data_IF_893800578085
#
_entry.id   IF_893800578085
#
_cell.length_a   1.000
_cell.length_b   1.000
_cell.length_c   1.000
_cell.angle_alpha   90.00
_cell.angle_beta   90.00
_cell.angle_gamma   90.00
#
_symmetry.space_group_name_H-M   'P 1'
#
loop_
_entity.id
_entity.type
_entity.pdbx_description
1 polymer ?
#
# COMPACT_ATOMS: atom_id res chain seq x y z
N UNK A 1 -18.69 17.00 -28.13
CA UNK A 1 -17.86 17.02 -29.87
C UNK A 1 -16.05 16.87 -29.32
N UNK A 2 -15.61 16.40 -28.34
CA UNK A 2 -14.62 15.99 -27.96
C UNK A 2 -14.01 14.68 -28.26
N UNK A 3 -12.99 13.83 -28.80
CA UNK A 3 -12.42 12.92 -28.68
C UNK A 3 -11.07 13.08 -28.53
N UNK A 4 -10.71 12.40 -27.55
CA UNK A 4 -9.10 12.21 -26.89
C UNK A 4 -8.58 10.87 -26.97
N UNK A 5 -7.88 10.36 -27.63
CA UNK A 5 -6.74 9.19 -27.96
C UNK A 5 -5.60 8.88 -27.06
N UNK A 6 -5.48 8.63 -26.09
CA UNK A 6 -4.27 8.80 -25.19
C UNK A 6 -3.46 7.27 -25.13
N UNK A 7 -2.05 6.87 -25.29
CA UNK A 7 -1.70 5.76 -24.69
C UNK A 7 -1.40 5.47 -23.60
N UNK A 8 -1.34 5.18 -22.34
CA UNK A 8 -1.01 5.12 -21.01
C UNK A 8 -0.34 3.70 -20.49
N UNK A 9 1.21 4.26 -20.26
CA UNK A 9 2.06 3.09 -20.04
C UNK A 9 1.82 3.01 -18.44
N UNK A 10 1.73 1.64 -17.74
CA UNK A 10 1.73 1.24 -16.66
C UNK A 10 2.69 0.76 -16.43
N UNK A 11 4.16 1.24 -15.36
CA UNK A 11 5.13 0.20 -15.26
C UNK A 11 4.69 -0.64 -14.11
N UNK A 12 5.31 -1.68 -13.88
CA UNK A 12 5.56 -2.59 -12.85
C UNK A 12 5.54 -1.48 -11.03
N UNK A 13 4.90 -1.76 -10.63
CA UNK A 13 4.80 -1.40 -9.33
C UNK A 13 6.51 -1.92 -8.59
N UNK A 14 6.67 -0.79 -7.71
CA UNK A 14 8.01 -0.97 -7.04
C UNK A 14 7.98 -2.16 -6.18
N UNK A 15 8.84 -2.55 -5.76
CA UNK A 15 9.66 -4.07 -5.09
C UNK A 15 8.66 -3.82 -3.66
N UNK A 16 8.78 -5.10 -3.16
CA UNK A 16 8.37 -5.27 -1.75
C UNK A 16 9.02 -4.53 -0.13
N UNK A 17 8.73 -3.80 0.13
CA UNK A 17 8.83 -3.56 1.34
C UNK A 17 8.19 -4.38 2.76
N UNK A 18 7.99 -4.53 3.67
CA UNK A 18 7.42 -5.41 4.67
C UNK A 18 5.49 -4.84 4.63
N UNK A 19 5.66 -3.46 4.85
CA UNK A 19 4.25 -3.41 4.80
C UNK A 19 3.47 -3.52 3.26
N UNK A 20 3.87 -3.17 2.54
CA UNK A 20 3.43 -3.32 1.16
C UNK A 20 3.51 -4.76 1.06
N UNK A 21 4.01 -5.82 1.52
CA UNK A 21 3.61 -7.37 1.28
C UNK A 21 3.22 -7.72 2.58
N UNK A 22 2.90 -6.98 3.42
CA UNK A 22 1.71 -7.39 4.71
C UNK A 22 0.39 -7.29 3.93
N UNK A 23 0.69 -6.00 3.53
CA UNK A 23 -0.98 -5.36 2.46
C UNK A 23 -1.09 -6.50 1.62
N UNK A 24 -0.57 -6.83 0.62
CA UNK A 24 -0.90 -7.56 -0.60
C UNK A 24 -0.86 -9.12 0.15
N UNK A 25 -0.39 -9.72 1.22
CA UNK A 25 -0.93 -11.00 2.00
C UNK A 25 -2.13 -10.75 2.55
N UNK A 26 -2.32 -10.13 3.12
CA UNK A 26 -3.78 -9.64 3.73
C UNK A 26 -4.70 -9.72 2.97
N UNK A 27 -4.45 -9.19 1.66
CA UNK A 27 -6.12 -8.95 0.62
C UNK A 27 -5.64 -10.16 -0.37
N UNK A 28 -4.68 -10.86 -0.71
CA UNK A 28 -4.85 -12.56 -1.23
C UNK A 28 -5.30 -13.38 -0.61
N UNK A 29 -4.37 -13.28 1.12
CA UNK A 29 -4.43 -14.86 1.53
C UNK A 29 -5.36 -14.93 3.04
N UNK A 30 -5.75 -13.25 3.37
CA UNK A 30 -6.51 -13.67 4.18
C UNK A 30 -6.10 -13.43 5.94
N UNK A 31 -4.42 -13.45 5.61
CA UNK A 31 -3.58 -13.16 6.49
C UNK A 31 -3.05 -11.96 7.15
N UNK A 32 -2.53 -12.32 8.45
CA UNK A 32 -2.26 -11.06 9.58
C UNK A 32 -0.82 -10.58 8.84
N UNK A 33 -0.85 -8.91 9.33
CA UNK A 33 0.17 -8.70 9.24
C UNK A 33 1.66 -9.43 10.22
N UNK A 34 1.37 -9.81 10.91
CA UNK A 34 2.21 -10.98 12.08
C UNK A 34 2.37 -11.99 11.09
N UNK A 35 1.63 -12.88 11.06
CA UNK A 35 1.98 -13.56 10.42
C UNK A 35 2.57 -13.89 9.18
N UNK A 36 2.19 -12.51 8.31
CA UNK A 36 2.95 -12.65 7.33
C UNK A 36 4.36 -12.46 7.50
N UNK A 37 4.86 -11.55 8.65
CA UNK A 37 6.00 -11.27 9.18
C UNK A 37 6.98 -12.38 9.26
N UNK A 38 6.03 -13.37 10.00
CA UNK A 38 6.69 -14.99 10.77
C UNK A 38 6.90 -15.87 9.49
N UNK A 39 6.17 -15.54 8.07
CA UNK A 39 6.60 -16.28 7.15
C UNK A 39 7.71 -16.20 6.54
N UNK A 40 7.26 -14.24 6.20
CA UNK A 40 8.51 -14.21 5.73
C UNK A 40 9.93 -14.03 6.53
N UNK A 41 9.83 -13.91 7.81
CA UNK A 41 11.10 -14.40 8.54
C UNK A 41 11.66 -15.55 7.98
N UNK A 42 10.64 -16.53 7.87
CA UNK A 42 10.90 -17.95 7.83
C UNK A 42 11.81 -18.05 6.91
N UNK A 43 10.81 -17.63 5.40
CA UNK A 43 11.96 -17.28 4.40
C UNK A 43 13.22 -16.94 4.09
N UNK A 44 13.54 -15.90 5.10
CA UNK A 44 14.77 -15.45 5.39
C UNK A 44 15.74 -16.04 5.70
N UNK A 45 15.62 -16.87 6.84
CA UNK A 45 16.28 -17.73 7.77
C UNK A 45 16.77 -19.34 6.71
N UNK A 46 15.70 -19.49 6.01
CA UNK A 46 15.75 -20.44 4.78
C UNK A 46 16.72 -20.02 4.21
N UNK A 47 17.09 -18.96 3.73
CA UNK A 47 17.81 -17.99 2.54
C UNK A 47 17.17 -18.19 0.88
N UNK A 48 15.66 -17.82 1.15
CA UNK A 48 15.10 -18.01 -0.48
C UNK A 48 14.71 -16.55 -0.12
N UNK A 49 14.67 -15.59 0.56
CA UNK A 49 14.54 -14.59 0.43
C UNK A 49 15.59 -13.29 1.26
N UNK A 50 15.53 -12.30 0.92
CA UNK A 50 16.54 -11.02 1.89
C UNK A 50 15.88 -10.96 3.07
N UNK A 51 16.66 -9.91 4.12
CA UNK A 51 16.18 -9.47 4.83
C UNK A 51 14.68 -8.90 5.05
N UNK A 52 13.99 -9.13 5.87
CA UNK A 52 12.54 -8.80 6.15
C UNK A 52 12.00 -7.56 6.28
N UNK A 53 13.00 -6.85 7.39
CA UNK A 53 12.20 -5.87 8.29
C UNK A 53 12.85 -4.61 7.76
N UNK A 54 12.66 -3.89 6.51
CA UNK A 54 12.73 -3.16 5.35
C UNK A 54 11.47 -2.26 4.75
N UNK A 55 11.77 -0.76 5.28
CA UNK A 55 11.19 -0.08 4.53
C UNK A 55 11.49 0.45 3.25
N UNK A 56 12.68 0.08 2.69
CA UNK A 56 13.11 0.27 1.37
C UNK A 56 12.12 -0.66 0.30
N UNK A 57 12.01 -0.01 -0.74
CA UNK A 57 11.50 -0.42 -2.30
C UNK A 57 12.02 -0.79 -2.75
N UNK A 58 13.14 -0.52 -2.82
CA UNK A 58 14.25 -0.78 -4.43
C UNK A 58 15.62 -1.27 -4.07
N UNK A 59 16.31 -1.08 -4.92
CA UNK A 59 17.77 -2.10 -5.08
C UNK A 59 18.62 -1.31 -5.04
N UNK A 60 19.64 -1.30 -4.31
CA UNK A 60 20.58 -0.89 -3.98
C UNK A 60 21.77 -0.89 -5.66
N UNK A 61 22.23 0.00 -5.95
CA UNK A 61 23.12 -0.17 -7.04
C UNK A 61 24.21 -1.29 -6.75
N UNK A 62 24.52 -1.68 -5.80
CA UNK A 62 25.54 -3.03 -5.80
C UNK A 62 24.72 -4.32 -6.18
N UNK A 63 23.52 -4.21 -5.54
CA UNK A 63 22.83 -5.74 -5.82
C UNK A 63 22.22 -5.81 -7.16
N UNK A 64 21.86 -4.25 -7.59
CA UNK A 64 21.56 -4.31 -8.87
C UNK A 64 22.36 -4.76 -10.15
N UNK A 65 23.61 -4.19 -9.61
CA UNK A 65 24.80 -5.10 -10.66
C UNK A 65 25.32 -6.78 -10.88
N UNK A 66 24.46 -7.79 -9.62
CA UNK A 66 24.88 -9.01 -9.59
C UNK A 66 23.05 -9.59 -9.21
N UNK A 67 22.67 -8.88 -9.95
CA UNK A 67 20.55 -9.05 -9.75
C UNK A 67 20.94 -10.24 -11.03
N UNK A 68 21.23 -10.66 -11.97
CA UNK A 68 22.07 -11.78 -12.97
C UNK A 68 21.73 -12.99 -11.70
N UNK A 69 22.74 -13.20 -10.75
CA UNK A 69 22.55 -14.38 -10.16
C UNK A 69 21.71 -14.97 -9.37
N UNK A 70 20.76 -13.55 -8.93
CA UNK A 70 19.31 -13.87 -8.45
C UNK A 70 18.21 -14.48 -9.53
N UNK A 71 18.19 -13.55 -11.01
CA UNK A 71 17.55 -14.07 -11.69
C UNK A 71 17.88 -15.75 -12.10
N UNK A 72 19.16 -15.92 -12.24
CA UNK A 72 19.23 -17.26 -12.47
C UNK A 72 19.37 -18.41 -11.47
N UNK A 73 19.07 -18.17 -10.64
CA UNK A 73 19.31 -19.31 -9.96
C UNK A 73 17.46 -19.50 -9.26
N UNK A 74 16.47 -18.78 -9.97
CA UNK A 74 15.34 -18.78 -10.09
C UNK A 74 14.77 -19.78 -11.24
N UNK A 75 15.79 -19.96 -12.15
CA UNK A 75 15.27 -21.21 -12.94
C UNK A 75 15.31 -22.50 -12.56
N UNK A 76 15.74 -22.70 -11.17
CA UNK A 76 15.06 -23.75 -10.62
C UNK A 76 14.04 -24.21 -9.53
N UNK A 77 13.16 -23.07 -9.87
CA UNK A 77 11.67 -23.03 -9.26
C UNK A 77 11.08 -22.33 -10.66
N UNK A 78 10.43 -24.23 -10.85
CA UNK A 78 9.29 -24.20 -12.05
C UNK A 78 8.25 -22.90 -12.24
N UNK A 79 7.61 -22.34 -11.14
CA UNK A 79 6.47 -21.52 -11.85
C UNK A 79 7.39 -20.10 -12.22
N UNK A 80 8.45 -19.98 -12.26
CA UNK A 80 9.48 -18.56 -11.80
C UNK A 80 10.39 -19.05 -13.50
N UNK A 81 10.85 -20.35 -13.69
CA UNK A 81 11.79 -20.73 -14.44
C UNK A 81 11.68 -20.17 -16.23
N UNK A 82 10.49 -19.91 -16.52
CA UNK A 82 10.08 -19.67 -17.86
C UNK A 82 10.50 -18.03 -18.13
N UNK A 83 10.05 -17.53 -17.20
CA UNK A 83 10.36 -16.15 -17.11
C UNK A 83 11.69 -15.53 -16.88
N UNK A 84 12.49 -16.31 -15.78
CA UNK A 84 13.63 -15.86 -15.48
C UNK A 84 14.41 -16.33 -16.51
N UNK A 85 14.21 -17.03 -17.37
CA UNK A 85 14.51 -17.40 -18.93
C UNK A 85 15.16 -16.53 -19.81
N UNK A 86 13.60 -15.95 -19.74
CA UNK A 86 13.04 -15.08 -20.83
C UNK A 86 13.94 -13.54 -20.42
N UNK A 87 13.48 -12.99 -19.20
CA UNK A 87 14.49 -11.91 -18.74
C UNK A 87 16.06 -11.76 -19.07
N UNK A 88 16.68 -13.60 -19.13
CA UNK A 88 18.01 -13.61 -19.00
C UNK A 88 18.24 -13.42 -20.74
N UNK A 89 17.54 -13.84 -21.39
CA UNK A 89 17.93 -14.04 -22.84
C UNK A 89 17.58 -12.82 -23.46
N UNK A 90 16.66 -11.93 -23.03
CA UNK A 90 16.19 -11.15 -23.47
C UNK A 90 17.26 -9.90 -23.03
N UNK A 91 17.98 -9.88 -21.65
CA UNK A 91 19.49 -8.53 -21.49
C UNK A 91 18.58 -7.50 -20.56
N UNK A 92 17.15 -7.21 -20.03
CA UNK A 92 16.48 -6.56 -19.85
C UNK A 92 16.75 -5.97 -18.65
N UNK A 93 17.64 -6.87 -17.41
CA UNK A 93 18.10 -6.89 -16.35
C UNK A 93 19.54 -6.24 -16.53
N UNK A 94 20.15 -5.79 -17.33
CA UNK A 94 21.14 -5.17 -17.68
C UNK A 94 21.29 -3.84 -17.63
N UNK A 95 19.84 -3.18 -17.75
CA UNK A 95 19.81 -1.97 -17.63
C UNK A 95 19.16 -1.51 -16.23
N UNK A 96 18.83 -2.71 -15.22
CA UNK A 96 17.79 -2.43 -14.01
C UNK A 96 18.75 -0.86 -13.42
N UNK A 97 19.59 -0.90 -12.91
CA UNK A 97 20.49 0.08 -12.46
C UNK A 97 20.29 1.55 -12.54
N UNK A 98 19.41 1.89 -13.90
CA UNK A 98 19.28 2.98 -14.51
C UNK A 98 17.92 3.24 -14.12
N UNK A 99 17.00 2.44 -13.54
CA UNK A 99 15.52 2.76 -13.68
C UNK A 99 15.11 3.39 -11.98
N UNK A 100 13.84 3.33 -12.14
CA UNK A 100 13.01 3.76 -10.48
C UNK A 100 13.52 2.92 -9.88
N UNK A 101 13.58 1.63 -10.35
CA UNK A 101 13.80 0.46 -9.27
C UNK A 101 15.02 0.39 -8.61
N UNK A 102 16.12 1.03 -9.04
CA UNK A 102 17.42 1.16 -8.35
C UNK A 102 17.65 2.46 -7.64
N UNK A 103 17.64 2.66 -6.29
CA UNK A 103 17.98 4.34 -5.66
C UNK A 103 18.43 3.83 -4.18
N UNK A 104 19.87 4.23 -4.40
CA UNK A 104 20.85 4.31 -3.15
C UNK A 104 20.13 5.17 -1.84
N UNK A 105 19.70 6.15 -2.12
CA UNK A 105 18.89 7.38 -1.58
C UNK A 105 17.95 7.11 -0.98
N UNK A 106 17.42 5.99 -1.06
CA UNK A 106 15.76 5.46 -0.34
C UNK A 106 15.96 4.37 0.59
N UNK A 107 17.45 3.90 0.67
CA UNK A 107 17.92 2.42 1.46
C UNK A 107 18.97 3.38 2.60
N UNK A 108 18.33 2.77 3.94
CA UNK A 108 18.83 2.98 4.80
C UNK A 108 19.92 2.14 5.44
N UNK A 109 19.37 0.97 5.36
CA UNK A 109 20.17 -0.34 6.27
C UNK A 109 20.01 -1.52 5.19
N UNK A 110 18.62 -1.62 4.58
CA UNK A 110 18.31 -2.73 3.75
C UNK A 110 17.54 -2.85 2.67
N UNK A 111 18.00 -2.87 1.30
CA UNK A 111 17.05 -2.75 0.40
C UNK A 111 15.67 -3.73 0.27
N UNK A 112 14.86 -3.61 -1.02
CA UNK A 112 13.77 -4.13 -0.69
C UNK A 112 13.54 -5.77 -0.72
N UNK A 113 12.81 -6.12 -0.42
CA UNK A 113 12.21 -7.89 -0.03
C UNK A 113 12.45 -8.62 -1.09
N UNK A 114 13.68 -9.10 -2.16
CA UNK A 114 13.94 -10.40 -3.20
C UNK A 114 14.10 -11.57 -2.62
N UNK A 115 13.27 -12.47 -3.73
CA UNK A 115 14.37 -13.93 -3.52
C UNK A 115 15.78 -14.07 -3.59
N UNK A 116 16.30 -14.46 -3.09
CA UNK A 116 17.99 -14.64 -3.40
C UNK A 116 18.44 -15.66 -4.52
N UNK A 117 17.72 -16.30 -5.27
CA UNK A 117 17.57 -16.95 -6.12
C UNK A 117 18.48 -18.71 -6.05
N UNK A 118 17.89 -18.68 -4.78
CA UNK A 118 18.08 -20.13 -3.63
C UNK A 118 17.08 -20.80 -3.84
N UNK A 119 16.83 -21.78 -4.59
CA UNK A 119 15.53 -22.41 -4.34
C UNK A 119 15.04 -23.73 -3.71
N UNK A 120 17.05 -24.56 -3.15
CA UNK A 120 16.78 -25.49 -2.61
C UNK A 120 15.64 -26.03 -1.08
N UNK A 121 15.17 -25.26 -0.62
CA UNK A 121 14.55 -25.10 0.77
C UNK A 121 12.93 -25.13 0.34
N UNK A 122 12.73 -24.62 -0.87
CA UNK A 122 11.35 -24.20 -1.44
C UNK A 122 10.08 -25.57 -1.27
N UNK A 123 10.98 -26.69 -1.64
CA UNK A 123 10.48 -28.29 -1.51
C UNK A 123 9.16 -28.18 -0.01
N UNK A 124 9.85 -27.77 1.32
CA UNK A 124 10.13 -27.59 2.44
C UNK A 124 9.07 -27.24 2.95
N UNK A 125 8.20 -25.97 2.14
CA UNK A 125 7.53 -24.73 2.20
C UNK A 125 6.30 -25.29 2.97
N UNK A 126 5.41 -24.69 3.93
CA UNK A 126 4.20 -25.04 3.44
C UNK A 126 2.93 -24.40 2.84
N UNK A 127 2.41 -24.91 2.46
CA UNK A 127 1.52 -24.22 0.96
C UNK A 127 0.91 -22.73 1.37
N UNK A 128 0.56 -22.29 2.26
CA UNK A 128 0.73 -20.15 2.44
C UNK A 128 2.35 -20.02 2.70
N UNK A 129 3.76 -20.49 2.77
CA UNK A 129 4.37 -19.65 2.56
C UNK A 129 4.81 -19.60 1.24
N UNK A 130 4.71 -20.87 0.86
CA UNK A 130 4.51 -20.74 -0.73
C UNK A 130 4.42 -20.27 -1.83
N UNK A 131 2.63 -19.73 -1.00
CA UNK A 131 2.08 -18.48 -1.93
C UNK A 131 2.70 -17.28 -1.78
N UNK A 132 3.42 -16.89 -0.74
CA UNK A 132 4.02 -15.70 -0.17
C UNK A 132 5.29 -15.82 -0.78
N UNK A 133 5.94 -16.76 -0.86
CA UNK A 133 7.58 -16.78 -2.16
C UNK A 133 7.11 -16.44 -3.04
N UNK A 134 5.90 -17.02 -4.09
CA UNK A 134 5.71 -16.71 -4.94
C UNK A 134 4.96 -15.24 -5.65
N UNK A 135 4.37 -14.92 -4.59
CA UNK A 135 3.85 -13.47 -4.66
C UNK A 135 5.48 -12.24 -4.59
N UNK A 136 6.14 -12.68 -3.79
CA UNK A 136 7.71 -11.88 -3.75
C UNK A 136 8.19 -12.49 -5.12
N UNK A 137 8.84 -13.57 -5.70
CA UNK A 137 9.14 -13.85 -6.98
C UNK A 137 8.80 -12.87 -8.29
N UNK A 138 7.37 -13.06 -8.01
CA UNK A 138 6.43 -12.58 -9.41
C UNK A 138 6.64 -11.09 -9.35
N UNK A 139 6.35 -10.44 -8.17
CA UNK A 139 6.76 -8.54 -8.14
C UNK A 139 8.42 -8.51 -8.49
N UNK A 140 9.39 -9.61 -8.06
CA UNK A 140 10.60 -9.06 -8.44
C UNK A 140 10.87 -9.36 -9.75
N UNK A 141 10.17 -10.04 -10.50
CA UNK A 141 10.29 -10.81 -11.97
C UNK A 141 9.64 -9.57 -12.68
N UNK A 142 8.65 -9.09 -12.05
CA UNK A 142 7.62 -8.20 -12.95
C UNK A 142 8.47 -6.86 -13.37
N UNK A 143 9.15 -6.52 -12.43
CA UNK A 143 10.16 -5.03 -12.74
C UNK A 143 11.26 -5.02 -13.93
N UNK A 144 11.41 -6.27 -14.60
CA UNK A 144 12.34 -6.26 -15.70
C UNK A 144 11.12 -6.92 -17.11
N UNK A 145 9.84 -6.27 -16.76
CA UNK A 145 9.18 -6.52 -18.23
C UNK A 145 8.68 -5.01 -18.49
N UNK A 146 8.15 -4.85 -19.64
CA UNK A 146 8.22 -3.54 -20.27
C UNK A 146 7.15 -3.02 -19.54
N UNK A 147 6.03 -2.03 -19.05
CA UNK A 147 5.16 -1.36 -18.63
C UNK A 147 3.93 -2.41 -19.61
N UNK A 148 2.67 -2.44 -18.90
CA UNK A 148 1.46 -2.43 -19.40
C UNK A 148 1.34 -1.30 -20.20
N UNK A 149 0.80 -1.82 -21.18
CA UNK A 149 0.20 -0.32 -22.35
C UNK A 149 -1.62 -0.45 -22.65
N UNK A 150 -2.52 0.34 -21.68
CA UNK A 150 -3.75 0.68 -21.93
C UNK A 150 -3.53 1.62 -23.22
N UNK A 151 -4.86 1.85 -23.31
CA UNK A 151 -5.36 2.49 -24.93
C UNK A 151 -6.68 3.09 -24.28
N UNK A 152 -6.54 4.46 -23.47
CA UNK A 152 -7.30 5.55 -23.39
C UNK A 152 -8.21 5.99 -23.91
N UNK A 153 -9.73 5.89 -24.39
CA UNK A 153 -10.47 6.91 -25.21
C UNK A 153 -11.66 7.47 -24.32
N UNK A 154 -11.64 8.57 -24.40
CA UNK A 154 -12.04 9.92 -23.72
C UNK A 154 -13.15 10.61 -24.83
N UNK A 155 -14.27 10.25 -24.57
CA UNK A 155 -15.65 10.74 -25.66
C UNK A 155 -16.57 11.87 -24.90
N UNK A 156 -16.44 13.46 -25.23
CA UNK A 156 -17.52 13.77 -25.06
C UNK A 156 -18.94 14.32 -26.33
N UNK A 157 -19.73 13.96 -26.25
CA UNK A 157 -20.74 13.72 -26.82
C UNK A 157 -21.87 14.82 -26.48
N UNK A 158 -22.33 16.11 -27.45
CA UNK A 158 -22.93 16.99 -27.06
C UNK A 158 -24.29 16.50 -27.77
N UNK A 159 -25.54 16.89 -26.95
CA UNK A 159 -27.10 16.47 -27.57
C UNK A 159 -27.55 18.32 -27.01
N UNK A 160 -27.65 19.26 -28.18
CA UNK A 160 -28.10 20.23 -27.64
C UNK A 160 -27.48 21.65 -26.61
N UNK A 161 -27.60 21.72 -25.38
CA UNK A 161 -27.05 22.28 -24.43
C UNK A 161 -26.47 21.23 -23.13
N UNK A 162 -26.85 19.90 -23.49
CA UNK A 162 -26.37 18.63 -22.94
C UNK A 162 -25.19 18.38 -23.17
N UNK A 163 -24.14 17.82 -22.59
CA UNK A 163 -22.90 17.05 -22.83
C UNK A 163 -22.55 15.95 -22.08
N UNK A 164 -22.74 15.02 -22.40
CA UNK A 164 -22.23 13.03 -22.52
C UNK A 164 -20.79 12.98 -22.47
N UNK A 165 -20.50 11.97 -21.46
CA UNK A 165 -18.95 12.24 -21.07
C UNK A 165 -18.82 10.83 -21.22
N UNK A 166 -17.92 10.28 -21.56
CA UNK A 166 -17.70 8.52 -21.44
C UNK A 166 -16.13 8.29 -21.71
N UNK A 167 -15.55 7.32 -20.59
CA UNK A 167 -14.43 6.74 -20.79
C UNK A 167 -14.01 5.19 -20.97
N UNK A 168 -13.37 4.89 -21.91
CA UNK A 168 -13.16 3.90 -22.41
C UNK A 168 -11.27 3.57 -21.77
N UNK A 169 -10.90 2.09 -20.95
CA UNK A 169 -9.41 2.09 -20.94
C UNK A 169 -9.47 0.41 -21.30
N UNK A 170 -8.53 0.00 -22.31
CA UNK A 170 -8.43 -1.25 -22.84
C UNK A 170 -7.00 -1.31 -22.70
N UNK A 171 -6.43 -2.70 -21.69
CA UNK A 171 -5.19 -2.96 -22.13
C UNK A 171 -4.86 -3.97 -23.99
N UNK A 172 -3.93 -3.09 -24.07
CA UNK A 172 -3.15 -3.32 -25.66
C UNK A 172 -2.05 -4.18 -25.37
N UNK A 173 -0.99 -4.22 -24.59
CA UNK A 173 -0.26 -4.83 -24.16
C UNK A 173 -0.05 -5.39 -22.85
N UNK A 174 0.39 -6.59 -22.18
CA UNK A 174 0.27 -6.79 -21.00
C UNK A 174 1.48 -6.92 -20.71
N UNK A 175 2.79 -6.74 -20.74
CA UNK A 175 4.10 -6.23 -20.37
C UNK A 175 4.40 -6.79 -19.33
N UNK A 176 4.35 -6.11 -17.98
CA UNK A 176 4.84 -6.44 -17.18
C UNK A 176 3.63 -7.55 -15.71
N UNK A 177 2.28 -7.81 -16.59
CA UNK A 177 1.23 -8.13 -16.08
C UNK A 177 1.19 -10.04 -16.65
N UNK A 178 2.15 -10.24 -17.24
CA UNK A 178 2.29 -11.30 -17.85
C UNK A 178 3.40 -12.40 -16.83
N UNK A 179 3.89 -11.23 -15.98
CA UNK A 179 4.37 -12.29 -14.93
C UNK A 179 3.36 -12.34 -13.60
N UNK A 180 3.21 -10.77 -13.38
CA UNK A 180 2.43 -10.78 -12.41
C UNK A 180 0.90 -10.69 -12.34
N UNK A 181 0.00 -10.88 -13.06
CA UNK A 181 -1.06 -11.10 -13.45
C UNK A 181 -1.74 -10.48 -13.78
N UNK A 182 -2.80 -10.39 -14.46
CA UNK A 182 -3.99 -9.14 -14.78
C UNK A 182 -5.12 -8.76 -13.43
N UNK A 183 -4.96 -7.95 -12.78
CA UNK A 183 -6.02 -7.64 -11.54
C UNK A 183 -7.07 -7.99 -11.51
N UNK A 184 -7.60 -8.87 -10.83
CA UNK A 184 -8.92 -9.52 -11.15
C UNK A 184 -9.85 -8.02 -11.17
N UNK A 185 -9.94 -7.05 -10.63
CA UNK A 185 -10.74 -5.94 -10.72
C UNK A 185 -10.68 -5.29 -12.41
N UNK A 186 -9.81 -5.63 -13.07
CA UNK A 186 -9.96 -5.19 -14.37
C UNK A 186 -10.75 -6.73 -15.53
N UNK A 187 -10.40 -7.82 -14.48
CA UNK A 187 -11.65 -8.84 -14.95
C UNK A 187 -13.29 -8.82 -14.55
N UNK A 188 -13.36 -8.04 -13.31
CA UNK A 188 -14.74 -7.92 -12.82
C UNK A 188 -14.98 -6.41 -13.03
N UNK A 189 -16.18 -6.06 -13.90
CA UNK A 189 -16.23 -4.64 -13.58
C UNK A 189 -15.97 -3.83 -12.41
N UNK A 190 -15.70 -2.97 -12.67
CA UNK A 190 -14.62 -2.13 -10.81
C UNK A 190 -16.15 -1.75 -10.75
N UNK A 191 -16.95 -2.43 -9.52
CA UNK A 191 -17.67 -2.03 -8.12
C UNK A 191 -17.05 -0.88 -7.23
N UNK A 192 -15.56 -0.65 -7.52
CA UNK A 192 -14.53 0.06 -6.16
C UNK A 192 -13.95 0.71 -6.28
N UNK A 193 -14.01 1.78 -7.25
CA UNK A 193 -12.60 2.48 -7.17
C UNK A 193 -13.70 4.09 -7.32
N UNK A 194 -12.83 4.79 -6.49
CA UNK A 194 -13.01 6.14 -6.20
C UNK A 194 -13.18 6.84 -7.34
N UNK A 195 -13.25 6.86 -8.38
CA UNK A 195 -12.94 7.66 -9.53
C UNK A 195 -14.15 7.58 -10.47
N UNK A 196 -15.10 8.28 -10.00
CA UNK A 196 -16.83 8.29 -10.39
C UNK A 196 -16.89 8.45 -12.23
N UNK A 197 -15.77 7.88 -12.70
CA UNK A 197 -16.02 7.54 -14.10
C UNK A 197 -16.30 5.78 -14.00
N UNK A 198 -17.49 4.63 -14.54
CA UNK A 198 -17.74 3.69 -14.66
C UNK A 198 -17.21 3.25 -15.77
N UNK A 199 -15.91 2.57 -16.04
CA UNK A 199 -15.18 1.99 -17.23
C UNK A 199 -15.93 1.47 -17.76
N UNK A 200 -16.53 1.51 -18.88
CA UNK A 200 -17.45 0.66 -19.79
C UNK A 200 -16.81 -0.39 -19.92
N UNK A 201 -16.96 -2.08 -20.03
CA UNK A 201 -16.43 -2.96 -20.34
C UNK A 201 -16.26 -2.87 -21.72
N UNK A 202 -15.09 -2.43 -22.38
CA UNK A 202 -14.80 -2.62 -23.72
C UNK A 202 -14.06 -3.81 -24.16
N UNK A 203 -14.93 -4.63 -24.69
CA UNK A 203 -14.19 -5.44 -25.71
C UNK A 203 -13.69 -5.36 -26.91
N UNK A 204 -12.52 -5.93 -27.88
CA UNK A 204 -12.01 -5.93 -29.10
C UNK A 204 -12.99 -5.32 -30.00
N UNK A 205 -13.67 -5.91 -30.22
CA UNK A 205 -15.05 -5.22 -31.28
C UNK A 205 -15.46 -3.47 -30.72
N UNK A 206 -15.56 -3.32 -29.71
CA UNK A 206 -16.03 -1.91 -29.27
C UNK A 206 -14.37 -1.02 -29.15
N UNK A 207 -13.34 -1.70 -29.00
CA UNK A 207 -12.06 -0.78 -29.39
C UNK A 207 -11.99 -0.58 -30.50
N UNK A 208 -12.16 -1.35 -31.70
CA UNK A 208 -12.11 -1.08 -33.14
C UNK A 208 -13.03 0.14 -33.62
N UNK A 209 -14.48 0.17 -33.35
CA UNK A 209 -15.16 1.11 -33.44
C UNK A 209 -15.23 2.31 -32.84
N UNK A 210 -14.67 2.61 -31.58
CA UNK A 210 -13.59 3.20 -30.96
C UNK A 210 -12.89 4.09 -31.49
N UNK A 211 -11.99 3.47 -32.38
CA UNK A 211 -10.49 3.87 -32.87
C UNK A 211 -11.19 4.41 -34.54
N UNK A 212 -11.79 3.75 -34.88
CA UNK A 212 -13.23 4.56 -36.14
C UNK A 212 -13.34 6.04 -36.01
N UNK A 213 -13.38 6.15 -34.77
CA UNK A 213 -14.41 7.48 -34.50
C UNK A 213 -13.65 8.85 -34.54
N UNK A 214 -14.06 9.67 -35.21
CA UNK A 214 -13.35 11.14 -35.62
C UNK A 214 -14.34 12.09 -34.76
N UNK A 215 -14.08 13.05 -34.05
CA UNK A 215 -14.39 14.15 -33.74
C UNK A 215 -15.28 15.01 -34.94
N UNK A 216 -16.46 14.99 -34.61
CA UNK A 216 -17.58 15.64 -35.50
C UNK A 216 -18.54 14.26 -36.14
N UNK A 217 -18.02 13.34 -35.68
CA UNK A 217 -19.08 11.94 -35.81
C UNK A 217 -20.21 12.38 -35.28
N UNK A 218 -21.84 11.88 -35.97
CA UNK A 218 -22.69 11.97 -35.30
C UNK A 218 -22.69 10.61 -34.83
N UNK A 219 -23.50 10.19 -33.48
CA UNK A 219 -23.60 9.01 -32.74
C UNK A 219 -25.17 9.08 -32.86
N UNK A 220 -25.65 7.94 -33.40
CA UNK A 220 -27.22 7.52 -33.08
C UNK A 220 -27.27 6.99 -31.35
N UNK A 221 -27.89 7.75 -31.13
CA UNK A 221 -28.73 7.47 -29.54
C UNK A 221 -29.82 6.86 -29.19
N UNK A 222 -29.70 5.61 -28.90
CA UNK A 222 -30.65 4.61 -28.24
C UNK A 222 -31.62 5.06 -27.22
N UNK A 223 -32.29 4.68 -26.19
CA UNK A 223 -32.62 5.02 -25.24
C UNK A 223 -31.36 5.79 -24.08
N UNK A 224 -32.25 6.66 -23.44
CA UNK A 224 -31.54 7.06 -22.20
C UNK A 224 -32.48 6.84 -21.37
N UNK A 225 -31.83 6.29 -19.74
CA UNK A 225 -32.56 6.45 -18.62
C UNK A 225 -31.39 6.66 -17.13
N UNK A 226 -32.67 7.14 -16.33
CA UNK A 226 -31.64 7.68 -15.34
C UNK A 226 -31.13 6.39 -14.19
N UNK A 227 -29.49 6.19 -14.29
CA UNK A 227 -29.85 5.02 -12.71
C UNK A 227 -29.69 5.52 -11.85
N UNK A 228 -30.68 4.93 -10.91
CA UNK A 228 -30.47 5.46 -9.47
C UNK A 228 -29.16 4.20 -8.65
N UNK A 229 -28.48 5.42 -7.86
CA UNK A 229 -27.36 4.98 -7.10
C UNK A 229 -27.22 5.83 -6.20
N UNK A 230 -26.27 4.96 -4.65
CA UNK A 230 -26.70 5.57 -3.70
C UNK A 230 -24.87 5.36 -3.40
N UNK A 231 -24.29 6.54 -2.96
CA UNK A 231 -22.76 6.52 -2.32
C UNK A 231 -22.71 5.61 -0.84
N UNK A 232 -21.21 5.17 -1.03
CA UNK A 232 -21.10 4.41 -0.17
C UNK A 232 -20.19 5.10 1.18
N UNK A 233 -19.92 4.86 2.11
CA UNK A 233 -19.15 5.56 2.95
C UNK A 233 -17.59 4.83 2.73
N UNK A 234 -16.32 5.65 2.79
CA UNK A 234 -15.29 5.25 3.00
C UNK A 234 -15.05 3.45 3.49
N UNK A 235 -14.04 2.57 2.88
CA UNK A 235 -14.08 1.40 2.89
C UNK A 235 -13.44 1.22 4.34
N UNK A 236 -13.75 0.10 5.33
CA UNK A 236 -13.06 0.50 6.85
C UNK A 236 -11.63 -0.33 5.99
N UNK A 237 -10.52 0.16 6.78
CA UNK A 237 -9.35 -0.84 6.96
C UNK A 237 -9.24 -1.64 7.32
N UNK A 238 -8.31 -2.53 6.56
CA UNK A 238 -8.13 -4.33 6.62
C UNK A 238 -6.31 -4.36 7.89
N UNK A 239 -6.54 -5.28 8.06
CA UNK A 239 -5.08 -5.53 8.61
C UNK A 239 -4.33 -4.97 7.74
N UNK A 240 -3.54 -5.00 6.33
CA UNK A 240 -2.67 -4.65 5.69
C UNK A 240 -2.65 -3.72 5.13
N UNK A 241 -3.82 -2.64 4.95
CA UNK A 241 -4.14 -1.15 4.70
C UNK A 241 -4.05 -0.16 5.77
N UNK A 242 -4.07 -1.09 7.19
CA UNK A 242 -3.76 0.06 8.43
C UNK A 242 -2.58 -0.25 8.37
N UNK A 243 -1.70 -1.19 8.20
CA UNK A 243 -0.38 -1.19 8.18
C UNK A 243 0.34 0.02 7.33
N UNK A 244 -0.27 -0.08 6.35
CA UNK A 244 0.09 0.86 5.40
C UNK A 244 -0.34 2.22 5.32
N UNK A 245 -1.45 2.44 6.15
CA UNK A 245 -1.60 3.88 6.91
C UNK A 245 -0.87 4.45 7.85
N UNK A 246 -0.40 3.26 8.38
CA UNK A 246 0.59 3.77 9.27
C UNK A 246 1.77 3.97 9.15
N UNK A 247 2.42 3.65 7.79
CA UNK A 247 3.88 4.25 6.85
C UNK A 247 3.61 5.17 6.49
N UNK A 248 2.11 5.29 6.05
CA UNK A 248 2.21 6.52 5.21
C UNK A 248 1.29 8.00 6.44
N UNK A 249 1.38 8.05 7.56
CA UNK A 249 0.64 8.20 8.61
C UNK A 249 0.82 10.33 8.17
N UNK A 250 2.51 10.12 7.93
CA UNK A 250 2.65 12.25 7.24
C UNK A 250 1.65 12.38 6.58
N UNK A 251 0.88 11.67 5.48
CA UNK A 251 0.05 12.14 4.68
C UNK A 251 -1.31 13.15 5.60
N UNK A 252 -1.17 13.06 6.85
CA UNK A 252 -2.30 13.44 7.65
C UNK A 252 -2.05 14.53 8.25
N UNK A 253 -0.52 14.83 8.10
CA UNK A 253 0.40 16.31 8.83
C UNK A 253 0.06 17.30 7.75
N UNK A 254 -0.46 18.62 8.24
CA UNK A 254 -0.51 20.09 7.17
C UNK A 254 0.75 20.29 7.20
N UNK A 255 1.76 20.23 7.96
CA UNK A 255 3.32 21.51 7.95
C UNK A 255 3.95 20.20 7.10
N UNK A 256 4.61 20.77 5.83
CA UNK A 256 5.64 20.24 5.18
C UNK A 256 6.70 19.60 5.66
N UNK A 257 7.07 20.25 6.75
CA UNK A 257 8.72 20.25 7.47
C UNK A 257 8.70 18.53 7.98
N UNK A 258 7.50 18.93 9.09
CA UNK A 258 6.86 17.85 9.86
C UNK A 258 6.30 16.39 9.17
N UNK A 259 5.67 17.04 8.04
CA UNK A 259 5.08 15.75 6.87
C UNK A 259 6.86 15.38 6.19
N UNK A 260 7.47 15.90 5.95
CA UNK A 260 8.95 15.23 5.60
C UNK A 260 10.16 14.38 6.18
N UNK A 261 9.55 15.07 7.75
CA UNK A 261 10.53 14.12 8.53
C UNK A 261 9.86 12.84 8.81
N UNK A 262 8.58 12.56 8.64
CA UNK A 262 7.64 11.80 9.12
C UNK A 262 7.75 10.93 7.93
N UNK A 263 7.42 11.19 6.61
CA UNK A 263 7.53 10.57 5.32
C UNK A 263 8.27 9.13 5.29
N UNK A 264 9.78 9.00 5.81
CA UNK A 264 9.84 7.76 5.48
C UNK A 264 9.93 6.53 6.87
N UNK A 265 9.65 7.51 7.84
CA UNK A 265 9.43 5.73 8.92
C UNK A 265 7.66 6.34 9.36
N UNK A 266 7.09 6.75 9.30
CA UNK A 266 5.83 6.55 10.01
C UNK A 266 5.30 6.54 11.04
N UNK A 267 4.09 6.03 11.84
CA UNK A 267 3.97 5.79 13.18
C UNK A 267 4.44 3.96 13.09
N UNK A 268 5.50 4.01 14.05
CA UNK A 268 6.01 2.82 14.24
C UNK A 268 7.24 2.65 13.38
N UNK A 269 7.97 1.10 13.65
CA UNK A 269 8.55 0.79 12.26
C UNK A 269 8.12 -0.54 11.69
N UNK A 270 8.43 -0.74 10.35
CA UNK A 270 8.51 -2.06 9.71
C UNK A 270 8.55 -2.92 10.72
N UNK A 271 9.48 -3.36 11.81
CA UNK A 271 9.32 -4.09 12.83
C UNK A 271 8.26 -4.43 13.98
N UNK A 272 7.56 -3.00 14.27
CA UNK A 272 6.83 -2.96 15.48
C UNK A 272 5.30 -2.72 15.21
N UNK A 273 4.99 -2.48 13.67
CA UNK A 273 3.60 -1.50 13.25
C UNK A 273 2.80 -3.40 13.50
N UNK A 274 3.29 -4.40 13.13
CA UNK A 274 1.96 -5.40 13.52
C UNK A 274 2.09 -5.88 15.18
N UNK A 275 2.78 -5.77 15.72
CA UNK A 275 2.75 -5.82 16.82
C UNK A 275 1.74 -4.53 17.48
N UNK A 276 2.00 -3.97 17.30
CA UNK A 276 1.08 -2.11 17.77
C UNK A 276 -0.23 -2.65 17.13
N UNK A 277 -0.68 -3.32 16.12
CA UNK A 277 -2.04 -3.23 16.18
C UNK A 277 -2.32 -4.79 16.50
N UNK A 278 -1.50 -5.56 16.80
CA UNK A 278 -1.38 -6.91 17.84
C UNK A 278 -2.27 -6.63 18.91
N UNK A 279 -1.16 -5.71 19.89
CA UNK A 279 -1.80 -5.05 20.78
C UNK A 279 -2.87 -4.48 21.24
N UNK A 280 -3.49 -4.00 20.21
CA UNK A 280 -4.72 -2.99 20.10
C UNK A 280 -5.57 -4.06 20.19
N UNK A 281 -5.54 -5.21 19.38
CA UNK A 281 -6.56 -6.17 19.37
C UNK A 281 -6.50 -7.36 20.26
N UNK A 282 -5.36 -7.70 21.20
CA UNK A 282 -5.20 -8.37 22.84
C UNK A 282 -6.21 -7.55 23.78
N UNK A 283 -5.55 -5.93 23.82
CA UNK A 283 -6.30 -5.21 25.10
C UNK A 283 -8.12 -4.63 24.21
N UNK A 284 -8.77 -5.87 23.51
CA UNK A 284 -9.79 -5.32 23.53
C UNK A 284 -10.13 -3.90 22.52
N UNK A 285 -9.26 -3.27 21.70
CA UNK A 285 -9.68 -1.60 21.51
C UNK A 285 -10.27 -2.13 19.93
N UNK A 286 -10.02 -2.70 19.45
CA UNK A 286 -10.21 -3.02 18.14
C UNK A 286 -10.42 -4.41 17.91
N UNK A 287 -11.35 -5.21 16.79
CA UNK A 287 -11.77 -6.26 16.74
C UNK A 287 -11.25 -6.66 15.22
N UNK A 288 -10.51 -7.49 15.10
CA UNK A 288 -10.04 -8.02 13.47
C UNK A 288 -11.38 -9.24 13.16
N UNK A 289 -11.85 -9.75 12.04
CA UNK A 289 -12.31 -10.43 11.33
C UNK A 289 -11.75 -11.56 10.44
N UNK A 290 -11.05 -12.73 11.13
CA UNK A 290 -10.46 -13.49 10.76
C UNK A 290 -10.68 -13.81 9.18
N UNK A 291 -11.72 -13.81 8.41
CA UNK A 291 -11.82 -14.03 7.29
C UNK A 291 -11.86 -12.84 6.21
N UNK A 292 -12.40 -11.59 6.60
CA UNK A 292 -12.25 -10.67 5.72
C UNK A 292 -10.90 -9.70 6.28
N UNK A 293 -9.87 -9.93 7.10
CA UNK A 293 -9.20 -8.95 7.82
C UNK A 293 -9.76 -7.53 7.81
N UNK A 294 -11.12 -7.47 8.13
CA UNK A 294 -11.37 -6.31 8.54
C UNK A 294 -11.57 -5.39 9.88
N UNK A 295 -10.92 -4.33 10.17
CA UNK A 295 -10.95 -3.80 11.41
C UNK A 295 -12.02 -2.75 11.93
N UNK A 296 -12.52 -3.20 12.72
CA UNK A 296 -13.48 -2.23 13.65
C UNK A 296 -13.38 -2.22 15.10
N UNK A 297 -13.62 -0.71 15.82
CA UNK A 297 -13.40 -0.41 16.73
C UNK A 297 -14.64 -1.03 17.59
N UNK A 298 -14.00 -1.20 18.96
CA UNK A 298 -15.08 -2.09 20.10
C UNK A 298 -15.70 -1.10 20.63
N UNK A 299 -16.83 -0.87 21.39
CA UNK A 299 -17.28 0.07 22.53
C UNK A 299 -15.84 0.64 23.39
N UNK A 300 -15.62 -0.55 24.17
CA UNK A 300 -13.96 -0.48 24.86
C UNK A 300 -13.20 0.82 24.19
N UNK A 301 -12.63 0.53 23.25
CA UNK A 301 -11.87 0.91 21.77
C UNK A 301 -12.01 2.63 21.65
N UNK A 302 -13.80 2.71 21.00
CA UNK A 302 -14.41 4.38 21.29
C UNK A 302 -14.49 5.45 22.66
N UNK A 303 -14.58 4.23 23.83
CA UNK A 303 -14.45 4.90 25.26
C UNK A 303 -12.74 5.29 25.61
N UNK A 304 -11.95 4.89 24.96
CA UNK A 304 -10.84 4.89 25.45
C UNK A 304 -10.56 5.88 24.22
N UNK A 305 -10.48 5.79 23.47
CA UNK A 305 -10.47 6.86 22.68
C UNK A 305 -11.11 8.38 22.64
N UNK A 306 -12.37 8.63 23.25
CA UNK A 306 -12.70 9.72 24.28
C UNK A 306 -12.12 10.63 25.37
N UNK A 307 -11.79 8.99 26.01
CA UNK A 307 -11.33 9.53 27.32
C UNK A 307 -9.73 10.00 27.31
N UNK A 308 -8.91 9.44 25.70
CA UNK A 308 -7.48 9.86 25.53
C UNK A 308 -7.87 11.47 24.90
N UNK A 309 -9.11 12.02 23.80
CA UNK A 309 -9.39 13.24 23.58
C UNK A 309 -9.43 14.28 24.06
N UNK A 310 -10.65 14.02 25.40
CA UNK A 310 -10.70 14.27 26.41
C UNK A 310 -9.82 15.10 27.40
N UNK A 311 -8.46 13.99 27.44
CA UNK A 311 -7.53 14.20 28.35
C UNK A 311 -6.40 14.93 27.92
N UNK A 312 -5.89 14.29 27.43
CA UNK A 312 -4.66 14.23 26.40
C UNK A 312 -4.62 14.10 24.86
N UNK A 313 -5.83 15.44 24.26
CA UNK A 313 -5.41 15.17 22.52
C UNK A 313 -4.38 15.42 21.53
N UNK A 314 -3.08 15.81 21.99
CA UNK A 314 -2.07 15.44 20.77
C UNK A 314 -1.44 14.42 20.96
N UNK A 315 -1.75 13.33 21.88
CA UNK A 315 -2.04 11.81 21.72
C UNK A 315 -2.49 11.23 20.39
N UNK A 316 -2.90 11.83 19.73
CA UNK A 316 -3.85 11.40 18.38
C UNK A 316 -3.71 11.98 17.63
N UNK A 317 -2.92 12.90 17.58
CA UNK A 317 -2.03 13.93 16.75
C UNK A 317 -0.89 13.38 16.17
N UNK A 318 -0.91 12.91 14.47
CA UNK A 318 0.48 12.14 14.29
C UNK A 318 1.75 13.26 14.39
N UNK A 319 1.59 14.76 14.09
CA UNK A 319 2.26 16.06 14.69
C UNK A 319 3.60 15.61 15.63
N UNK A 320 2.68 15.07 17.15
CA UNK A 320 3.85 14.78 17.74
C UNK A 320 4.70 14.04 17.47
N UNK A 321 4.50 12.77 17.37
CA UNK A 321 5.24 11.80 17.00
C UNK A 321 6.38 12.28 15.41
N UNK A 322 5.92 12.96 14.70
CA UNK A 322 6.97 13.94 13.67
C UNK A 322 7.90 14.59 14.64
N UNK A 323 7.03 15.59 15.62
CA UNK A 323 7.96 16.39 16.24
C UNK A 323 9.08 15.77 17.24
N UNK A 324 8.80 14.67 17.63
CA UNK A 324 9.56 13.55 18.58
C UNK A 324 10.90 12.79 17.37
N UNK A 325 10.77 12.60 16.67
CA UNK A 325 11.41 12.29 15.56
C UNK A 325 12.13 13.07 15.17
N UNK A 326 11.97 14.57 14.56
CA UNK A 326 12.44 15.19 14.24
C UNK A 326 13.33 15.67 15.08
N UNK A 327 13.47 16.10 16.83
CA UNK A 327 14.20 15.99 17.70
C UNK A 327 15.54 14.85 17.51
N UNK A 328 14.56 13.22 17.42
CA UNK A 328 15.66 12.31 17.19
C UNK A 328 17.22 12.69 16.55
N UNK A 329 16.60 13.13 15.33
CA UNK A 329 17.22 13.42 14.51
C UNK A 329 18.05 14.29 14.52
N UNK A 330 17.85 15.19 15.19
CA UNK A 330 18.82 16.61 15.53
C UNK A 330 19.85 15.80 16.68
N UNK A 331 19.34 15.18 17.78
CA UNK A 331 20.42 14.33 18.70
C UNK A 331 21.70 13.48 17.55
N UNK A 332 21.08 12.42 16.42
CA UNK A 332 21.79 11.89 15.40
C UNK A 332 22.76 12.51 14.41
N UNK A 333 22.64 13.79 14.40
CA UNK A 333 23.18 15.16 13.23
C UNK A 333 24.08 16.02 14.52
N UNK A 334 23.91 15.92 15.52
CA UNK A 334 24.46 16.76 16.62
C UNK A 334 24.33 18.31 16.95
N UNK A 335 22.94 18.58 16.17
CA UNK A 335 22.32 19.84 16.36
C UNK A 335 21.67 20.26 17.59
N UNK A 336 21.03 19.10 18.28
CA UNK A 336 20.76 19.17 19.71
C UNK A 336 21.64 18.46 20.53
N UNK A 337 21.63 18.64 21.51
CA UNK A 337 22.41 17.50 23.09
C UNK A 337 21.47 16.39 23.16
N UNK A 338 21.68 15.31 22.94
CA UNK A 338 20.99 14.55 24.17
C UNK A 338 20.30 14.78 25.33
N UNK A 339 20.84 15.34 26.13
CA UNK A 339 20.60 16.23 27.27
C UNK A 339 19.50 16.93 27.02
N UNK A 340 19.43 18.28 26.40
CA UNK A 340 18.40 19.20 26.30
C UNK A 340 17.13 18.16 25.15
N UNK A 341 17.44 17.19 24.24
CA UNK A 341 16.33 16.56 24.31
C UNK A 341 15.54 15.78 25.61
N UNK A 342 16.30 15.11 26.31
CA UNK A 342 15.88 14.68 27.45
C UNK A 342 15.15 15.02 28.32
N UNK A 343 15.50 16.42 28.17
CA UNK A 343 15.39 17.65 29.44
C UNK A 343 13.21 18.03 28.72
N UNK A 344 13.86 17.75 27.17
CA UNK A 344 12.48 18.00 26.82
C UNK A 344 11.30 17.39 26.96
N UNK A 345 11.35 15.82 26.80
CA UNK A 345 11.10 15.02 26.93
C UNK A 345 10.28 14.79 28.31
N UNK A 346 11.06 14.84 29.33
CA UNK A 346 10.49 14.72 30.42
C UNK A 346 9.74 15.96 31.14
N UNK A 347 10.39 17.30 30.61
CA UNK A 347 9.09 18.67 31.18
C UNK A 347 7.70 18.19 29.94
N UNK A 348 7.90 17.66 29.00
CA UNK A 348 6.75 17.21 28.33
C UNK A 348 5.69 16.24 28.93
N UNK A 349 6.70 15.17 29.31
CA UNK A 349 5.92 14.09 29.84
C UNK A 349 4.69 14.61 31.79
N UNK A 350 5.80 15.28 31.99
CA UNK A 350 5.43 16.37 33.57
C UNK A 350 4.77 16.77 33.67
N UNK A 351 4.06 18.01 32.69
CA UNK A 351 3.79 18.37 32.39
C UNK A 351 2.05 18.26 31.67
N UNK A 352 2.29 16.96 31.19
CA UNK A 352 1.16 16.53 30.80
C UNK A 352 0.48 15.63 31.74
N UNK A 353 0.96 15.24 32.45
CA UNK A 353 0.81 13.72 33.69
C UNK A 353 0.22 15.07 34.51
N UNK A 354 0.44 16.41 35.38
CA UNK A 354 0.26 16.93 36.09
C UNK A 354 -1.40 17.69 35.54
N UNK A 355 -1.08 18.32 34.16
CA UNK A 355 -2.63 18.69 33.44
C UNK A 355 -3.80 17.58 33.50
N UNK A 356 -3.34 15.96 33.49
CA UNK A 356 -4.75 15.17 33.35
C UNK A 356 -5.16 14.71 34.71
N UNK A 357 -4.32 15.00 35.74
CA UNK A 357 -4.51 14.52 36.91
C UNK A 357 -5.54 16.43 37.31
N UNK A 358 -5.89 16.91 37.02
CA UNK A 358 -6.17 18.15 37.30
C UNK A 358 -7.80 18.31 36.66
N UNK A 359 -7.60 17.25 35.45
CA UNK A 359 -8.83 17.13 34.90
C UNK A 359 -9.77 16.83 35.46
N UNK A 360 -11.14 17.44 35.46
CA UNK A 360 -12.45 17.27 36.53
C UNK A 360 -13.67 17.15 35.36
N UNK A 361 -13.34 16.30 34.06
CA UNK A 361 -14.34 16.47 33.17
C UNK A 361 -15.26 15.08 32.60
N UNK A 362 -14.54 14.25 34.06
CA UNK A 362 -15.57 12.97 34.05
C UNK A 362 -17.43 12.94 33.58
N UNK A 363 -17.75 13.90 33.61
CA UNK A 363 -19.36 13.88 33.74
C UNK A 363 -19.37 14.08 32.23
N UNK A 364 -18.37 15.35 31.67
CA UNK A 364 -18.70 15.14 30.00
C UNK A 364 -18.74 13.88 28.96
N UNK A 365 -17.91 12.83 29.80
CA UNK A 365 -17.86 11.54 29.04
C UNK A 365 -19.13 10.87 28.79
N UNK A 366 -19.46 10.61 29.89
CA UNK A 366 -20.99 9.90 29.65
C UNK A 366 -22.33 9.88 28.66
N UNK A 367 -22.12 10.93 28.10
CA UNK A 367 -23.12 11.23 26.36
C UNK A 367 -22.49 10.80 25.86
N UNK A 368 -21.24 10.60 25.81
CA UNK A 368 -20.43 10.30 24.51
C UNK A 368 -20.54 8.66 24.30
N UNK A 369 -19.94 7.99 25.63
CA UNK A 369 -20.28 6.61 25.83
C UNK A 369 -21.79 6.04 25.22
N UNK A 370 -22.38 6.76 26.02
CA UNK A 370 -24.03 6.56 25.74
C UNK A 370 -24.17 6.32 24.20
N UNK A 371 -23.64 7.25 23.65
CA UNK A 371 -23.45 7.56 22.03
C UNK A 371 -23.21 6.24 21.34
N UNK A 372 -21.99 6.26 21.80
CA UNK A 372 -20.71 4.45 21.24
C UNK A 372 -21.89 3.58 21.52
N UNK A 373 -22.04 3.49 23.00
CA UNK A 373 -22.82 2.05 23.09
C UNK A 373 -24.28 1.96 22.02
N UNK A 374 -24.43 3.24 21.67
CA UNK A 374 -25.88 2.48 20.78
C UNK A 374 -25.91 2.15 19.75
N UNK A 375 -24.19 2.31 19.35
CA UNK A 375 -24.05 0.91 17.71
C UNK A 375 -23.43 -0.38 18.01
N UNK A 376 -23.43 -0.66 19.19
CA UNK A 376 -23.31 -1.95 20.23
C UNK A 376 -23.99 -2.59 20.59
N UNK A 377 -25.32 -2.66 20.31
CA UNK A 377 -26.59 -3.51 20.53
C UNK A 377 -26.56 -4.40 19.92
#
# INVERSE_FOLDING_TARGET
TGLEKKKENKSAPLLFNLAELQNECSRLFKISPDETLRITQELYEKKLVTYPRTDARVLSTAVAKEIYKNINGLRGYEPAAGYAAEILSGGSYKTIAKTKYTNDKQITDHYAIIPTGQTGAVRGLSAIALKVYDTIVKRFLAIFYPPAVYQKVAIIMKKDTESLFSSFKVLISEGYLKVAGIPASQNRGNKNNDDETEDVKCDAAMLELLQKLKKGDIIQAGEFFVKEGKTSPPKRYNSGSLILAMENAGQLIEDEELRAQIKGSGIGTSATRAEILKKLIDKGYIRLNGKTQIITPTLLGEMIYDVVAASIKYLLDPTLTASWEKGLTGVADSSISSREYLDKLEGYVTRRTLAVKQVNNQYMLRPYFDYAASFYK
#
